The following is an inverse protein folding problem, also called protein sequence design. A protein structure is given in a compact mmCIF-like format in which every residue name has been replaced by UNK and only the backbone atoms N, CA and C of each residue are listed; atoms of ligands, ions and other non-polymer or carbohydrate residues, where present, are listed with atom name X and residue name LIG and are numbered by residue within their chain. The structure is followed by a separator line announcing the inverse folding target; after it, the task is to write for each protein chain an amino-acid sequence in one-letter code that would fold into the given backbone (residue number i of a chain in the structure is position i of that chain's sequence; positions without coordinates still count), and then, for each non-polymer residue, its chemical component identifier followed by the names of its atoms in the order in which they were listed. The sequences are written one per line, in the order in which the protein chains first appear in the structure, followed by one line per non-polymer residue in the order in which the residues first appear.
data_IF_471965678999
#
_entry.id   IF_471965678999
#
_cell.length_a   1.000
_cell.length_b   1.000
_cell.length_c   1.000
_cell.angle_alpha   90.00
_cell.angle_beta   90.00
_cell.angle_gamma   90.00
#
_symmetry.space_group_name_H-M   'P 1'
#
loop_
_entity.id
_entity.type
_entity.pdbx_description
1 polymer ?
#
# COMPACT_ATOMS: atom_id res chain seq x y z
N UNK A 1 17.03 25.36 2.75
CA UNK A 1 16.98 24.70 3.12
C UNK A 1 17.04 24.12 3.34
N UNK A 2 16.24 23.81 3.45
CA UNK A 2 16.29 23.36 4.03
C UNK A 2 16.63 22.05 5.12
N UNK A 3 17.19 22.66 4.74
CA UNK A 3 18.07 21.74 5.83
C UNK A 3 17.98 21.30 6.94
N UNK A 4 16.93 21.74 7.33
CA UNK A 4 15.91 21.45 8.64
C UNK A 4 14.97 20.64 8.13
N UNK A 5 15.28 19.70 7.32
CA UNK A 5 14.39 19.26 6.55
C UNK A 5 14.02 17.89 7.76
N UNK A 6 12.66 18.07 8.35
CA UNK A 6 12.68 16.88 9.45
C UNK A 6 12.49 15.82 8.51
N UNK A 7 12.79 14.89 8.59
CA UNK A 7 12.44 13.06 8.03
C UNK A 7 11.36 13.00 8.64
N UNK A 8 9.71 11.98 8.02
CA UNK A 8 9.54 11.67 8.44
C UNK A 8 9.59 10.03 8.91
N UNK A 9 9.23 10.03 10.35
CA UNK A 9 9.13 8.61 11.07
C UNK A 9 8.44 8.29 11.47
N UNK A 10 8.18 6.73 10.81
CA UNK A 10 7.18 6.15 11.34
C UNK A 10 7.88 4.49 11.59
N UNK A 11 7.28 4.45 13.52
CA UNK A 11 7.67 2.96 13.66
C UNK A 11 8.52 2.40 13.19
N UNK A 12 10.14 3.44 13.53
CA UNK A 12 11.50 3.69 13.49
C UNK A 12 11.90 3.77 12.24
N UNK A 13 10.96 3.40 11.01
CA UNK A 13 11.49 3.84 9.21
C UNK A 13 11.51 5.24 8.87
N UNK A 14 11.99 5.39 8.40
CA UNK A 14 12.68 7.13 7.98
C UNK A 14 12.24 7.55 6.68
N UNK A 15 11.31 8.21 6.04
CA UNK A 15 10.61 8.56 4.81
C UNK A 15 11.01 9.87 4.69
N UNK A 16 11.58 9.79 3.12
CA UNK A 16 12.33 10.87 2.39
C UNK A 16 10.59 11.81 2.18
N UNK A 17 9.78 11.34 1.82
CA UNK A 17 8.95 12.11 1.21
C UNK A 17 7.17 11.57 2.16
N UNK A 18 6.38 12.72 2.05
CA UNK A 18 5.52 12.57 3.20
C UNK A 18 4.23 12.26 2.53
N UNK A 19 3.93 11.60 1.13
CA UNK A 19 2.89 11.17 0.64
C UNK A 19 2.80 10.13 0.75
N UNK A 20 1.80 9.78 1.08
CA UNK A 20 1.17 8.29 1.10
C UNK A 20 0.33 8.65 -0.34
N UNK A 21 0.66 7.51 -1.18
CA UNK A 21 -0.11 7.49 -2.04
C UNK A 21 -1.61 6.53 -2.03
N UNK A 22 -2.52 6.46 -2.56
CA UNK A 22 -3.43 5.46 -2.77
C UNK A 22 -3.39 4.46 -4.22
N UNK A 23 -4.11 3.26 -4.07
CA UNK A 23 -3.79 2.40 -5.80
C UNK A 23 -5.25 2.45 -6.35
N UNK A 24 -6.42 3.24 -5.70
CA UNK A 24 -7.40 2.78 -6.28
C UNK A 24 -8.13 4.03 -7.46
N UNK A 25 -8.77 3.83 -8.08
CA UNK A 25 -9.28 4.56 -9.20
C UNK A 25 -8.99 5.00 -10.09
N UNK A 26 -7.23 4.25 -10.71
CA UNK A 26 -6.24 4.30 -11.59
C UNK A 26 -7.48 3.64 -13.00
N UNK A 27 -7.60 4.14 -13.82
CA UNK A 27 -7.55 3.41 -15.47
C UNK A 27 -7.14 2.42 -15.65
N UNK A 28 -6.04 2.44 -15.25
CA UNK A 28 -5.07 0.63 -15.65
C UNK A 28 -4.07 0.79 -14.86
N UNK A 29 -3.33 -0.71 -14.59
CA UNK A 29 -2.25 -0.59 -13.63
C UNK A 29 -1.28 0.11 -14.03
N UNK A 30 -0.73 0.15 -15.56
CA UNK A 30 -0.06 1.05 -16.16
C UNK A 30 0.17 2.61 -16.01
N UNK A 31 -1.10 3.38 -15.55
CA UNK A 31 -1.29 4.04 -15.11
C UNK A 31 -0.68 4.88 -13.42
N UNK A 32 -1.23 3.97 -12.74
CA UNK A 32 -1.11 3.23 -11.63
C UNK A 32 0.26 3.45 -11.49
N UNK A 33 1.05 2.66 -11.90
CA UNK A 33 2.58 2.53 -11.87
C UNK A 33 3.36 3.95 -12.11
N UNK A 34 2.69 4.37 -13.55
CA UNK A 34 3.29 5.57 -13.26
C UNK A 34 3.24 6.81 -12.82
N UNK A 35 2.05 6.99 -11.86
CA UNK A 35 1.97 8.04 -11.20
C UNK A 35 2.54 7.75 -9.50
N UNK A 36 2.95 7.13 -9.21
CA UNK A 36 3.61 6.31 -8.32
C UNK A 36 5.28 6.91 -8.03
N UNK A 37 5.82 6.04 -9.79
CA UNK A 37 7.05 7.42 -10.05
C UNK A 37 7.34 8.36 -9.70
N UNK A 38 6.13 9.06 -10.32
CA UNK A 38 6.19 10.77 -10.76
C UNK A 38 5.68 11.23 -9.41
N UNK A 39 5.26 10.40 -8.22
CA UNK A 39 4.81 11.29 -6.85
C UNK A 39 6.14 11.17 -6.11
N UNK A 40 7.03 10.33 -6.66
CA UNK A 40 7.68 10.43 -5.02
C UNK A 40 7.57 10.16 -4.04
N UNK A 41 6.41 9.14 -4.11
CA UNK A 41 6.15 8.48 -2.73
C UNK A 41 6.65 7.09 -2.42
N UNK A 42 6.62 7.07 -1.61
CA UNK A 42 7.47 6.03 -0.91
C UNK A 42 6.75 4.96 0.54
N UNK A 43 5.65 5.31 0.36
CA UNK A 43 4.41 4.41 0.83
C UNK A 43 3.28 4.21 -0.12
N UNK A 44 2.45 3.02 0.13
CA UNK A 44 1.76 3.27 -1.25
C UNK A 44 0.77 2.20 -0.41
N UNK A 45 -0.56 2.55 -0.50
CA UNK A 45 -1.39 1.94 0.22
C UNK A 45 -2.72 1.19 -0.86
N UNK A 46 -2.49 -0.43 -0.40
CA UNK A 46 -3.48 -0.97 -1.11
C UNK A 46 -4.38 -1.75 -0.29
N UNK A 47 -5.72 -1.84 -0.56
CA UNK A 47 -7.00 -2.02 -0.12
C UNK A 47 -6.93 -3.51 -0.39
N UNK A 48 -7.12 -4.34 0.78
CA UNK A 48 -6.77 -5.82 1.05
C UNK A 48 -8.02 -6.50 -0.16
N UNK A 49 -9.44 -6.13 0.45
CA UNK A 49 -10.67 -6.28 -0.03
C UNK A 49 -10.59 -6.29 -1.66
N UNK A 50 -9.50 -5.62 -2.36
CA UNK A 50 -9.44 -6.00 -3.93
C UNK A 50 -8.01 -6.34 -4.41
N UNK A 51 -7.31 -6.60 -3.47
CA UNK A 51 -6.50 -7.47 -3.66
C UNK A 51 -6.77 -9.06 -4.04
N UNK A 52 -6.68 -9.70 -4.91
CA UNK A 52 -7.31 -11.49 -4.59
C UNK A 52 -5.33 -12.27 -3.94
N UNK A 53 -5.83 -12.17 -3.23
CA UNK A 53 -4.62 -13.17 -2.40
C UNK A 53 -4.68 -14.60 -2.35
N UNK A 54 -6.43 -14.89 -3.02
CA UNK A 54 -6.51 -16.63 -3.41
C UNK A 54 -5.81 -17.21 -4.43
N UNK A 55 -5.06 -16.26 -5.35
CA UNK A 55 -4.46 -16.81 -6.49
C UNK A 55 -5.24 -16.80 -7.95
N UNK A 56 -6.92 -16.19 -7.46
CA UNK A 56 -7.45 -16.14 -8.46
C UNK A 56 -7.20 -14.61 -9.37
N UNK A 57 -7.84 -15.02 -10.89
CA UNK A 57 -7.24 -13.74 -11.56
C UNK A 57 -8.60 -12.84 -11.60
N UNK A 58 -7.72 -11.93 -10.99
CA UNK A 58 -9.01 -10.67 -10.60
C UNK A 58 -7.85 -9.37 -10.93
N UNK A 59 -8.45 -8.26 -11.59
CA UNK A 59 -7.95 -7.36 -12.26
C UNK A 59 -7.27 -6.48 -11.09
N UNK A 60 -7.67 -6.96 -9.71
CA UNK A 60 -7.32 -5.94 -8.75
C UNK A 60 -5.81 -6.67 -8.19
N UNK A 61 -5.86 -7.83 -7.96
CA UNK A 61 -4.72 -8.52 -8.04
C UNK A 61 -3.31 -8.49 -8.38
N UNK A 62 -3.34 -7.72 -9.79
CA UNK A 62 -2.63 -7.49 -10.68
C UNK A 62 -1.64 -6.38 -10.10
N UNK A 63 -2.64 -5.30 -9.23
CA UNK A 63 -2.15 -3.85 -9.02
C UNK A 63 -0.65 -4.49 -7.99
N UNK A 64 -0.24 -5.35 -7.55
CA UNK A 64 0.37 -5.94 -6.63
C UNK A 64 1.99 -6.27 -7.41
N UNK A 65 1.73 -6.57 -8.70
CA UNK A 65 2.34 -6.86 -9.79
C UNK A 65 2.91 -5.76 -10.05
N UNK A 66 2.16 -4.77 -10.15
CA UNK A 66 3.05 -3.67 -10.55
C UNK A 66 3.61 -2.46 -9.57
N UNK A 67 3.36 -2.76 -8.33
CA UNK A 67 4.68 -2.14 -7.34
C UNK A 67 5.40 -2.58 -6.64
N UNK A 68 6.55 -2.08 -7.07
CA UNK A 68 8.05 -3.27 -6.48
C UNK A 68 8.16 -2.78 -5.34
N UNK A 69 7.84 -3.88 -4.78
CA UNK A 69 8.39 -3.91 -3.01
C UNK A 69 9.58 -3.29 -2.44
N UNK A 70 10.36 -3.53 -3.51
CA UNK A 70 11.58 -2.74 -2.64
C UNK A 70 11.84 -1.63 -2.99
N UNK A 71 11.14 -0.69 -4.01
CA UNK A 71 10.94 0.56 -3.81
C UNK A 71 9.70 1.03 -3.18
N UNK A 72 9.41 0.46 -2.95
CA UNK A 72 7.96 1.02 -2.22
C UNK A 72 7.35 0.32 -0.71
N UNK A 73 7.24 0.39 0.44
CA UNK A 73 6.65 0.10 1.48
C UNK A 73 5.14 -0.30 1.21
N UNK A 74 4.72 -0.89 1.45
CA UNK A 74 3.29 -1.10 0.37
C UNK A 74 2.46 -1.29 2.29
N UNK A 75 1.44 -0.77 2.47
CA UNK A 75 0.73 -0.23 2.89
C UNK A 75 -0.47 -1.05 3.13
N UNK A 76 -1.15 -2.10 3.25
CA UNK A 76 -2.53 -2.43 3.49
C UNK A 76 -3.42 -2.16 4.68
N UNK A 77 -4.55 -1.55 4.00
CA UNK A 77 -5.60 -1.01 4.47
C UNK A 77 -7.01 -1.63 4.73
N UNK A 78 -7.18 -1.50 5.76
CA UNK A 78 -8.80 -2.73 5.98
C UNK A 78 -10.14 -1.52 5.54
N UNK A 79 -9.85 -1.19 4.41
CA UNK A 79 -10.80 -0.50 3.88
C UNK A 79 -12.21 -1.19 3.62
N UNK A 80 -13.79 -1.32 4.07
CA UNK A 80 -14.64 -2.10 3.44
C UNK A 80 -14.81 -2.80 4.75
N UNK A 81 -14.30 -3.17 5.84
CA UNK A 81 -14.45 -3.94 7.15
C UNK A 81 -15.59 -2.97 7.81
N UNK A 82 -16.32 -3.83 7.91
CA UNK A 82 -17.80 -3.18 8.57
C UNK A 82 -17.59 -3.29 10.20
N UNK A 83 -16.57 -4.34 11.45
CA UNK A 83 -16.20 -4.29 12.42
C UNK A 83 -14.76 -4.75 12.37
N UNK A 84 -14.44 -4.38 13.77
CA UNK A 84 -13.02 -4.57 14.24
C UNK A 84 -12.77 -6.11 14.10
N UNK A 85 -13.82 -7.55 14.28
CA UNK A 85 -13.12 -8.55 13.86
C UNK A 85 -12.79 -8.81 12.33
N UNK A 86 -13.81 -8.54 11.49
CA UNK A 86 -13.55 -7.79 9.87
C UNK A 86 -12.07 -7.31 9.75
N UNK A 87 -11.73 -6.18 10.54
CA UNK A 87 -10.68 -5.42 10.18
C UNK A 87 -9.39 -6.44 10.44
N UNK A 88 -9.34 -7.15 11.52
CA UNK A 88 -8.65 -7.67 12.13
C UNK A 88 -8.19 -8.82 11.38
N UNK A 89 -9.24 -9.48 10.70
CA UNK A 89 -8.89 -10.76 9.65
C UNK A 89 -8.11 -10.33 8.15
N UNK A 90 -8.62 -8.81 7.92
CA UNK A 90 -7.52 -8.78 7.24
C UNK A 90 -6.47 -7.91 6.98
N UNK A 91 -6.08 -8.04 8.42
CA UNK A 91 -4.60 -8.13 8.23
C UNK A 91 -4.04 -8.91 8.73
N UNK A 92 -4.58 -10.03 9.18
CA UNK A 92 -3.94 -11.15 8.93
C UNK A 92 -3.51 -12.01 8.12
N UNK A 93 -4.70 -11.70 7.03
CA UNK A 93 -4.69 -12.14 5.75
C UNK A 93 -3.39 -11.21 4.64
N UNK A 94 -3.42 -10.01 5.52
CA UNK A 94 -1.71 -9.74 4.47
C UNK A 94 -0.61 -10.33 5.01
N UNK A 95 -0.56 -10.04 6.37
CA UNK A 95 0.54 -11.01 7.02
C UNK A 95 0.76 -12.48 6.49
N UNK A 96 -0.51 -12.98 6.48
CA UNK A 96 0.00 -14.68 6.08
C UNK A 96 0.22 -14.42 3.94
N UNK A 97 -0.18 -13.25 3.52
CA UNK A 97 -0.04 -13.53 2.04
C UNK A 97 1.86 -12.53 1.83
N UNK A 98 2.42 -12.50 2.93
CA UNK A 98 4.03 -12.23 2.92
C UNK A 98 3.68 -10.47 3.03
N UNK A 99 2.97 -9.83 2.89
CA UNK A 99 2.72 -8.15 2.91
C UNK A 99 3.66 -7.81 4.08
N UNK A 100 4.29 -6.59 4.70
CA UNK A 100 4.93 -5.70 5.98
C UNK A 100 3.18 -6.25 6.58
N UNK A 101 3.96 -5.72 7.84
CA UNK A 101 3.53 -5.81 8.87
C UNK A 101 2.97 -4.44 9.50
N UNK A 102 2.60 -3.96 8.04
CA UNK A 102 2.09 -2.55 8.40
C UNK A 102 0.33 -2.18 8.27
N UNK A 103 -0.35 -1.73 8.60
CA UNK A 103 -1.68 -1.50 8.34
C UNK A 103 -1.96 -0.42 8.68
N UNK A 104 -3.32 0.11 7.56
CA UNK A 104 -3.82 1.41 7.83
C UNK A 104 -5.39 1.15 7.83
N UNK A 105 -5.93 1.57 9.24
CA UNK A 105 -7.34 1.10 9.42
C UNK A 105 -8.12 2.07 8.60
#
# INVERSE_FOLDING_TARGET
MSSNKQSLVIAGRTFRSRLILGTGKFSAPETMRDALAASGAELVTVALRRADLSGKKDPFANILEFIDPQKYLLLPNTSGAMNAEEAVRLARLAAAAGLPKWVKL
#
